data_IF_002360110530
#
_entry.id   IF_002360110530
#
_cell.length_a   1.000
_cell.length_b   1.000
_cell.length_c   1.000
_cell.angle_alpha   90.00
_cell.angle_beta   90.00
_cell.angle_gamma   90.00
#
_symmetry.space_group_name_H-M   'P 1'
#
loop_
_entity.id
_entity.type
_entity.pdbx_description
1 polymer ?
#
# COMPACT_ATOMS: atom_id res chain seq x y z
N UNK A 1 25.64 -37.46 38.81
CA UNK A 1 25.85 -37.40 37.17
C UNK A 1 24.73 -37.18 36.13
N UNK A 2 24.34 -35.81 35.77
CA UNK A 2 22.97 -35.75 34.56
C UNK A 2 24.20 -34.96 33.51
N UNK A 3 23.86 -35.37 32.46
CA UNK A 3 23.64 -34.41 31.44
C UNK A 3 22.67 -33.22 31.06
N UNK A 4 22.89 -31.94 31.75
CA UNK A 4 21.74 -30.76 31.56
C UNK A 4 20.72 -30.53 30.03
N UNK A 5 19.91 -30.34 30.43
CA UNK A 5 19.35 -29.37 29.26
C UNK A 5 19.47 -28.13 28.20
N UNK A 6 19.70 -28.75 27.24
CA UNK A 6 20.18 -28.13 25.92
C UNK A 6 18.82 -27.66 25.23
N UNK A 7 18.07 -26.76 26.35
CA UNK A 7 16.85 -26.56 25.25
C UNK A 7 16.47 -25.68 24.22
N UNK A 8 16.59 -26.10 23.30
CA UNK A 8 16.96 -25.61 21.43
C UNK A 8 15.43 -24.31 21.81
N UNK A 9 16.13 -22.66 21.95
CA UNK A 9 14.95 -21.59 21.78
C UNK A 9 15.63 -21.63 20.53
N UNK A 10 14.22 -22.09 19.76
CA UNK A 10 14.11 -22.18 18.35
C UNK A 10 13.64 -20.24 18.56
N UNK A 11 14.70 -20.23 17.76
CA UNK A 11 14.54 -18.21 17.52
C UNK A 11 13.72 -17.60 17.17
N UNK A 12 13.20 -16.41 18.17
CA UNK A 12 12.39 -15.80 17.80
C UNK A 12 12.35 -15.74 16.17
N UNK A 13 11.22 -16.12 15.67
CA UNK A 13 11.49 -16.00 14.17
C UNK A 13 10.88 -14.92 13.87
N UNK A 14 12.49 -14.19 13.16
CA UNK A 14 12.15 -13.07 13.09
C UNK A 14 11.00 -12.39 12.12
N UNK A 15 9.90 -11.97 12.34
CA UNK A 15 8.73 -11.08 12.24
C UNK A 15 9.31 -10.61 11.12
N UNK A 16 8.91 -10.46 9.86
CA UNK A 16 9.38 -9.39 9.15
C UNK A 16 8.61 -8.15 9.32
N UNK A 17 8.81 -7.43 8.93
CA UNK A 17 7.71 -5.97 9.02
C UNK A 17 6.03 -6.31 8.86
N UNK A 18 5.35 -5.91 9.23
CA UNK A 18 4.07 -6.70 8.68
C UNK A 18 3.42 -5.71 8.56
N UNK A 19 3.18 -5.73 7.40
CA UNK A 19 2.32 -4.46 6.47
C UNK A 19 1.11 -4.88 7.10
N UNK A 20 -0.08 -3.28 7.70
CA UNK A 20 -1.18 -3.41 8.54
C UNK A 20 -2.22 -4.24 7.83
N UNK A 21 -3.21 -4.63 8.83
CA UNK A 21 -3.77 -5.81 8.22
C UNK A 21 -5.26 -5.45 7.75
N UNK A 22 -5.30 -4.05 7.20
CA UNK A 22 -6.28 -4.21 6.16
C UNK A 22 -5.86 -3.96 5.09
N UNK A 23 -4.71 -4.33 4.49
CA UNK A 23 -4.01 -4.85 3.16
C UNK A 23 -4.21 -6.10 3.15
N UNK A 24 -4.43 -6.53 1.76
CA UNK A 24 -4.45 -7.40 1.53
C UNK A 24 -4.51 -8.08 0.02
N UNK A 25 -3.54 -9.65 -0.02
CA UNK A 25 -2.74 -9.53 -1.61
C UNK A 25 -4.02 -10.46 -1.91
N UNK A 26 -4.01 -10.62 -2.97
CA UNK A 26 -5.31 -11.54 -3.54
C UNK A 26 -4.20 -11.74 -5.09
N UNK A 27 -4.23 -13.45 -5.47
CA UNK A 27 -4.19 -13.42 -6.69
C UNK A 27 -5.20 -12.81 -7.75
N UNK A 28 -5.06 -12.12 -8.98
CA UNK A 28 -5.36 -11.91 -10.11
C UNK A 28 -5.34 -12.56 -11.78
N UNK A 29 -6.00 -12.32 -12.83
CA UNK A 29 -5.57 -13.13 -13.81
C UNK A 29 -4.74 -13.27 -14.40
N UNK A 30 -3.15 -12.11 -13.96
CA UNK A 30 -1.87 -11.87 -15.02
C UNK A 30 -0.92 -11.00 -13.42
N UNK A 31 -0.96 -12.02 -12.23
CA UNK A 31 -0.36 -11.88 -11.22
C UNK A 31 -1.04 -11.57 -9.57
N UNK A 32 -0.30 -10.55 -9.08
CA UNK A 32 -1.05 -10.58 -7.66
C UNK A 32 -0.98 -8.75 -7.39
N UNK A 33 -2.40 -8.49 -6.99
CA UNK A 33 -2.50 -6.95 -6.58
C UNK A 33 -3.21 -6.83 -4.84
N UNK A 34 -2.44 -5.83 -4.32
CA UNK A 34 -2.32 -5.79 -3.27
C UNK A 34 -4.39 -4.87 -3.15
N UNK A 35 -4.82 -5.03 -1.92
CA UNK A 35 -5.67 -4.22 -2.05
C UNK A 35 -5.77 -3.42 -0.19
N UNK A 36 -6.32 -2.59 -0.41
CA UNK A 36 -6.39 -1.47 0.77
C UNK A 36 -7.93 -1.11 1.23
N UNK A 37 -8.82 -1.86 2.13
CA UNK A 37 -9.89 -1.61 2.20
C UNK A 37 -11.10 -1.70 1.16
N UNK A 38 -10.44 -2.58 0.29
CA UNK A 38 -11.61 -3.22 -1.50
C UNK A 38 -10.73 -1.87 -2.47
N UNK A 39 -9.80 -1.15 -2.50
CA UNK A 39 -9.20 -0.84 -3.59
C UNK A 39 -8.22 -1.12 -3.48
N UNK A 40 -7.53 -1.35 -4.90
CA UNK A 40 -6.45 -1.71 -5.25
C UNK A 40 -5.39 -0.68 -5.54
N UNK A 41 -4.22 -0.96 -4.72
CA UNK A 41 -3.30 -0.11 -4.38
C UNK A 41 -1.75 -0.27 -4.80
N UNK A 42 -1.53 -1.79 -4.99
CA UNK A 42 -0.26 -2.49 -5.70
C UNK A 42 -0.67 -3.30 -6.47
N UNK A 43 0.04 -3.91 -7.23
CA UNK A 43 0.14 -4.65 -8.54
C UNK A 43 1.71 -5.52 -8.46
N UNK A 44 1.62 -6.79 -8.50
CA UNK A 44 3.14 -7.45 -9.53
C UNK A 44 2.14 -8.19 -10.62
N UNK A 45 3.15 -7.81 -11.84
CA UNK A 45 3.06 -8.86 -13.13
C UNK A 45 4.00 -9.91 -13.24
N UNK A 46 3.59 -11.01 -13.81
CA UNK A 46 4.20 -12.73 -13.89
C UNK A 46 5.62 -12.36 -14.34
N UNK A 47 6.20 -10.94 -14.66
CA UNK A 47 7.45 -10.83 -15.36
C UNK A 47 8.67 -10.08 -14.06
N UNK A 48 7.74 -9.89 -13.07
CA UNK A 48 8.23 -9.03 -11.78
C UNK A 48 8.09 -7.70 -11.86
N UNK A 49 7.48 -6.99 -13.12
CA UNK A 49 7.00 -5.63 -12.87
C UNK A 49 6.04 -5.01 -11.96
N UNK A 50 5.76 -4.57 -11.06
CA UNK A 50 5.22 -3.83 -9.63
C UNK A 50 5.35 -2.53 -9.59
N UNK A 51 4.10 -2.27 -8.66
CA UNK A 51 3.78 -0.94 -9.06
C UNK A 51 3.08 -0.67 -7.36
N UNK A 52 3.35 0.39 -6.92
CA UNK A 52 2.50 0.77 -5.50
C UNK A 52 1.98 2.31 -5.55
N UNK A 53 0.77 2.49 -5.00
CA UNK A 53 0.25 3.54 -5.03
C UNK A 53 0.37 4.14 -3.60
N UNK A 54 0.95 5.11 -3.35
CA UNK A 54 0.68 5.54 -2.13
C UNK A 54 0.46 7.29 -1.66
N UNK A 55 -0.03 7.21 -1.43
CA UNK A 55 -0.40 8.93 -0.89
C UNK A 55 -1.01 9.75 -2.37
N UNK A 56 -1.78 8.88 -3.20
CA UNK A 56 -1.53 9.37 -4.49
C UNK A 56 -0.44 9.63 -5.23
N UNK A 57 0.72 9.26 -5.08
CA UNK A 57 1.94 9.21 -5.86
C UNK A 57 2.23 7.33 -6.41
N UNK A 58 2.33 7.21 -7.18
CA UNK A 58 2.76 5.75 -7.55
C UNK A 58 4.78 5.63 -7.83
N UNK A 59 4.97 5.02 -7.24
CA UNK A 59 6.26 4.28 -6.83
C UNK A 59 6.26 2.49 -7.97
N UNK A 60 6.90 2.34 -9.50
CA UNK A 60 7.28 1.41 -9.91
C UNK A 60 8.67 1.07 -9.96
N UNK A 61 8.79 -0.36 -10.30
CA UNK A 61 10.01 -1.08 -10.53
C UNK A 61 9.91 -2.13 -11.38
N UNK A 62 11.13 -2.97 -10.89
CA UNK A 62 11.03 -4.36 -11.69
C UNK A 62 12.19 -5.34 -11.11
N UNK A 63 11.49 -6.53 -10.37
CA UNK A 63 12.12 -7.48 -9.88
C UNK A 63 11.67 -8.53 -10.36
N UNK A 64 12.64 -9.21 -10.89
CA UNK A 64 12.22 -10.86 -11.74
C UNK A 64 11.77 -11.94 -11.00
N UNK A 65 11.58 -11.57 -9.66
CA UNK A 65 10.69 -12.78 -9.14
C UNK A 65 9.60 -11.99 -8.08
N UNK A 66 8.44 -12.40 -8.50
CA UNK A 66 7.27 -12.08 -8.23
C UNK A 66 6.82 -12.26 -6.64
N UNK A 67 7.52 -12.70 -5.70
CA UNK A 67 7.69 -13.29 -4.69
C UNK A 67 8.74 -12.12 -3.33
N UNK A 68 9.50 -11.79 -4.54
CA UNK A 68 10.61 -11.02 -3.91
C UNK A 68 10.15 -9.09 -4.46
N UNK A 69 9.08 -9.44 -5.11
CA UNK A 69 8.38 -7.54 -5.78
C UNK A 69 7.52 -7.79 -4.23
N UNK A 70 6.91 -8.64 -4.02
CA UNK A 70 5.68 -8.30 -3.19
C UNK A 70 6.01 -8.21 -1.59
N UNK A 71 7.29 -8.82 -1.26
CA UNK A 71 8.19 -8.73 0.12
C UNK A 71 8.46 -7.38 0.20
N UNK A 72 9.12 -6.76 -1.23
CA UNK A 72 9.62 -5.44 -1.37
C UNK A 72 8.25 -4.47 -1.22
N UNK A 73 6.94 -4.38 -1.79
CA UNK A 73 6.50 -3.56 -1.19
C UNK A 73 5.85 -3.84 0.01
N UNK A 74 5.51 -4.88 0.82
CA UNK A 74 5.31 -5.31 2.40
C UNK A 74 6.22 -4.37 2.77
N UNK A 75 7.26 -4.50 2.73
CA UNK A 75 8.58 -3.62 3.40
C UNK A 75 8.60 -2.46 3.15
N UNK A 76 7.91 -2.17 2.29
CA UNK A 76 7.94 -0.46 1.93
C UNK A 76 6.92 0.26 2.36
N UNK A 77 5.73 -0.69 2.42
CA UNK A 77 4.50 -0.24 3.58
C UNK A 77 4.64 -0.18 4.71
N UNK A 78 5.51 -1.42 5.34
CA UNK A 78 5.40 -1.70 6.50
C UNK A 78 6.52 -0.86 7.46
N UNK A 79 7.51 -0.04 6.78
CA UNK A 79 8.37 1.10 6.76
C UNK A 79 7.69 2.48 6.92
N UNK A 80 6.90 2.32 6.96
CA UNK A 80 5.94 3.95 6.41
C UNK A 80 4.71 3.80 7.50
N UNK A 81 4.52 5.19 8.09
CA UNK A 81 2.91 5.42 8.84
C UNK A 81 2.05 4.77 8.59
N UNK A 82 0.77 4.25 9.29
CA UNK A 82 -0.14 3.54 9.10
C UNK A 82 -1.40 4.20 8.77
N UNK A 83 -0.92 5.34 7.75
CA UNK A 83 -2.23 5.99 7.12
C UNK A 83 -2.35 5.60 6.23
N UNK A 84 -3.92 5.59 5.62
CA UNK A 84 -4.49 5.18 4.66
C UNK A 84 -3.50 5.99 3.12
N UNK A 85 -3.26 4.83 2.72
CA UNK A 85 -3.07 5.21 1.21
C UNK A 85 -4.12 6.17 0.51
N UNK A 86 -4.01 7.52 -0.01
CA UNK A 86 -5.06 8.56 -0.49
C UNK A 86 -5.03 7.76 -2.05
N UNK A 87 -6.26 7.17 -1.71
CA UNK A 87 -6.81 6.64 -2.90
C UNK A 87 -8.16 8.11 -3.39
N UNK A 88 -7.78 8.08 -4.85
CA UNK A 88 -8.70 9.27 -5.52
C UNK A 88 -10.15 8.80 -5.00
N UNK A 89 -10.60 8.41 -4.78
CA UNK A 89 -11.93 7.95 -3.67
C UNK A 89 -12.12 8.35 -2.43
N UNK A 90 -10.83 8.57 -2.20
CA UNK A 90 -11.19 8.89 -0.42
C UNK A 90 -10.76 10.61 -0.32
N UNK A 91 -10.10 11.08 -1.74
CA UNK A 91 -9.94 12.51 -1.72
C UNK A 91 -11.72 13.05 -1.64
N UNK A 92 -12.16 14.02 -1.28
CA UNK A 92 -13.22 14.91 -1.71
C UNK A 92 -13.85 14.80 -3.33
N UNK A 93 -14.75 14.14 -3.38
CA UNK A 93 -15.07 14.65 -4.83
C UNK A 93 -14.72 15.63 -5.30
N UNK A 94 -13.43 16.03 -5.97
CA UNK A 94 -13.23 17.98 -6.48
C UNK A 94 -14.19 18.24 -6.09
N UNK A 95 -14.02 18.85 -4.62
CA UNK A 95 -15.22 19.77 -4.18
C UNK A 95 -14.48 21.22 -4.31
N UNK A 96 -14.27 21.25 -5.78
CA UNK A 96 -13.79 22.10 -6.27
C UNK A 96 -15.05 22.53 -7.66
N UNK A 97 -16.08 23.44 -7.69
CA UNK A 97 -16.19 24.55 -8.03
C UNK A 97 -15.00 24.63 -8.78
N UNK A 98 -14.78 24.94 -10.01
CA UNK A 98 -12.99 25.63 -10.31
C UNK A 98 -12.86 27.06 -9.80
N UNK A 99 -11.83 27.45 -9.55
CA UNK A 99 -11.10 28.37 -8.71
C UNK A 99 -12.24 30.18 -9.12
N UNK A 100 -12.77 29.48 -10.93
CA UNK A 100 -13.25 30.35 -11.04
C UNK A 100 -14.38 30.58 -10.77
N UNK A 101 -15.54 29.43 -10.77
CA UNK A 101 -16.88 28.77 -10.23
C UNK A 101 -16.92 29.19 -8.69
N UNK A 102 -16.04 29.33 -7.89
CA UNK A 102 -16.13 29.80 -6.49
C UNK A 102 -15.78 31.46 -6.69
N UNK A 103 -15.01 31.95 -7.57
CA UNK A 103 -14.73 33.66 -7.69
C UNK A 103 -16.05 33.96 -7.93
N UNK A 104 -16.77 33.25 -8.72
CA UNK A 104 -18.34 33.92 -9.62
C UNK A 104 -19.64 33.87 -8.51
N UNK A 105 -19.31 32.94 -8.01
CA UNK A 105 -20.35 32.88 -7.07
C UNK A 105 -20.14 33.80 -5.49
N UNK A 106 -18.95 34.32 -5.53
CA UNK A 106 -18.49 35.20 -4.40
C UNK A 106 -19.14 36.59 -4.50
N UNK A 107 -18.42 37.14 -6.12
CA UNK A 107 -18.64 38.02 -6.86
C UNK A 107 -20.71 38.08 -7.01
N UNK A 108 -21.20 36.94 -7.52
CA UNK A 108 -22.56 37.18 -7.59
C UNK A 108 -23.40 37.18 -6.29
N UNK A 109 -23.07 37.03 -5.10
CA UNK A 109 -23.45 37.08 -4.00
C UNK A 109 -23.13 38.39 -2.62
N UNK A 110 -22.54 39.41 -3.77
CA UNK A 110 -22.05 41.05 -2.76
C UNK A 110 -22.81 41.98 -3.46
N UNK A 111 -24.08 41.79 -4.31
CA UNK A 111 -24.95 42.69 -4.58
C UNK A 111 -26.34 42.81 -3.78
#
# INVERSE_FOLDING_TARGET
MGPESGNHQRGEGFKGPQIEPRYNWQASRGGWALFWKGSMVAGVEPDGVHWVTWRGIRHSGHIRSVKLARRCIDRWLAARPPLPPVLKKDLPPSALSSLESFLREYDESNF
#
